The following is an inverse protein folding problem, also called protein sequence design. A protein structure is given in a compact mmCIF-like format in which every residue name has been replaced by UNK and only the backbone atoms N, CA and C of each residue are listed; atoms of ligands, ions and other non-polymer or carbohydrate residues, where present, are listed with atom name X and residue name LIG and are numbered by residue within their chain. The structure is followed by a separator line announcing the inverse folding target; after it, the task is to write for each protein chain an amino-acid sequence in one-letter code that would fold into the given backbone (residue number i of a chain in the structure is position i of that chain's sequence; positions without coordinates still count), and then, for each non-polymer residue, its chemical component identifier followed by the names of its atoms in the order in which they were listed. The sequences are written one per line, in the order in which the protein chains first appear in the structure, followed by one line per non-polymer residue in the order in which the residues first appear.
data_IF_132482309884
#
_entry.id   IF_132482309884
#
_cell.length_a   1.000
_cell.length_b   1.000
_cell.length_c   1.000
_cell.angle_alpha   90.00
_cell.angle_beta   90.00
_cell.angle_gamma   90.00
#
_symmetry.space_group_name_H-M   'P 1'
#
loop_
_entity.id
_entity.type
_entity.pdbx_description
1 polymer ?
#
# COMPACT_ATOMS: atom_id res chain seq x y z
N UNK A 1 2.04 -3.81 8.71
CA UNK A 1 1.73 -3.48 7.46
C UNK A 1 0.51 -1.93 7.43
N UNK A 2 0.89 -1.39 8.49
CA UNK A 2 0.03 -0.23 8.26
C UNK A 2 0.81 1.52 7.50
N UNK A 3 -0.04 2.09 7.09
CA UNK A 3 0.74 3.22 6.44
C UNK A 3 1.24 4.43 7.18
N UNK A 4 1.79 4.98 7.41
CA UNK A 4 2.35 5.93 8.58
C UNK A 4 2.74 7.36 7.40
N UNK A 5 2.18 8.28 7.59
CA UNK A 5 2.66 9.88 6.85
C UNK A 5 2.12 9.62 5.74
N UNK A 6 2.31 10.60 4.76
CA UNK A 6 1.37 11.08 3.48
C UNK A 6 2.44 9.83 2.36
N UNK A 7 1.08 9.56 1.62
CA UNK A 7 1.18 8.40 1.18
C UNK A 7 0.58 9.31 -0.28
N UNK A 8 1.31 8.52 -1.70
CA UNK A 8 0.65 8.97 -3.14
C UNK A 8 0.39 7.78 -3.71
N UNK A 9 -0.89 7.93 -4.27
CA UNK A 9 -1.52 6.88 -4.89
C UNK A 9 -1.28 7.84 -6.60
N UNK A 10 -0.69 7.79 -7.26
CA UNK A 10 -0.56 7.90 -8.40
C UNK A 10 -1.55 7.04 -9.49
N UNK A 11 -2.42 8.14 -10.31
CA UNK A 11 -3.53 7.73 -11.17
C UNK A 11 -3.03 7.91 -12.67
N UNK A 12 -3.58 7.84 -13.28
CA UNK A 12 -3.63 7.54 -14.93
C UNK A 12 -3.22 9.15 -15.38
N UNK A 13 -2.61 9.65 -16.29
CA UNK A 13 -2.33 11.06 -16.73
C UNK A 13 -1.82 12.06 -15.78
N UNK A 14 -0.85 11.27 -14.76
CA UNK A 14 -0.01 11.46 -14.00
C UNK A 14 -0.61 12.49 -12.38
N UNK A 15 -1.96 12.52 -12.49
CA UNK A 15 -2.65 13.27 -10.97
C UNK A 15 -1.83 12.04 -9.90
N UNK A 16 -2.06 12.40 -9.19
CA UNK A 16 -1.52 12.06 -8.27
C UNK A 16 -3.13 12.15 -6.62
N UNK A 17 -3.27 11.25 -6.12
CA UNK A 17 -4.03 11.48 -4.94
C UNK A 17 -3.07 10.99 -3.48
N UNK A 18 -2.95 12.27 -2.45
CA UNK A 18 -1.99 12.28 -1.48
C UNK A 18 -2.65 12.00 -0.69
N UNK A 19 -2.89 11.34 0.33
CA UNK A 19 -2.93 11.05 1.41
C UNK A 19 -2.42 11.05 3.14
N UNK A 20 -2.46 11.43 3.78
CA UNK A 20 -2.21 11.38 5.44
C UNK A 20 -2.62 10.57 6.09
N UNK A 21 -1.79 9.36 7.09
CA UNK A 21 -2.31 8.39 7.43
C UNK A 21 -1.51 8.31 8.60
N UNK A 22 -1.74 8.17 10.13
CA UNK A 22 -1.63 7.65 11.30
C UNK A 22 -1.81 6.22 11.62
N UNK A 23 -0.63 5.28 11.12
CA UNK A 23 -1.05 4.08 11.85
C UNK A 23 -2.07 3.37 11.06
N UNK A 24 -2.27 3.38 9.53
CA UNK A 24 -3.40 3.07 9.18
C UNK A 24 -4.38 3.53 9.19
N UNK A 25 -4.71 4.67 9.78
CA UNK A 25 -6.13 5.43 10.37
C UNK A 25 -5.63 6.75 9.56
N UNK A 26 -6.68 7.24 8.33
CA UNK A 26 -6.53 8.11 7.51
C UNK A 26 -6.66 9.22 8.04
N UNK A 27 -6.18 10.34 8.28
CA UNK A 27 -6.40 11.63 9.07
C UNK A 27 -7.27 12.50 8.31
N UNK A 28 -7.88 12.38 7.59
CA UNK A 28 -8.84 13.41 6.74
C UNK A 28 -8.08 13.94 6.27
N UNK A 29 -6.90 13.56 5.74
CA UNK A 29 -6.18 15.15 5.13
C UNK A 29 -5.42 14.90 3.89
N UNK A 30 -5.27 15.97 2.60
CA UNK A 30 -5.00 14.62 1.17
C UNK A 30 -5.11 16.02 0.63
N UNK A 31 -4.50 16.03 -0.80
CA UNK A 31 -4.66 16.39 -2.09
C UNK A 31 -4.94 15.88 -3.01
N UNK A 32 -5.42 16.16 -3.83
CA UNK A 32 -5.68 15.50 -5.43
C UNK A 32 -4.40 16.84 -6.61
N UNK A 33 -3.45 16.36 -7.10
CA UNK A 33 -2.58 17.49 -8.03
C UNK A 33 -2.81 16.36 -8.79
N UNK A 34 -2.30 17.58 -9.94
CA UNK A 34 -1.52 16.89 -11.42
C UNK A 34 -0.32 17.96 -11.69
N UNK A 35 0.27 17.69 -12.86
CA UNK A 35 1.44 18.16 -12.86
C UNK A 35 1.70 19.87 -12.74
N UNK A 36 -0.04 20.45 -13.12
CA UNK A 36 0.40 21.98 -12.78
C UNK A 36 -0.51 22.83 -12.00
N UNK A 37 -1.32 22.18 -11.06
CA UNK A 37 -1.85 22.57 -9.74
C UNK A 37 -2.45 21.51 -9.04
N UNK A 38 -2.93 22.28 -7.64
CA UNK A 38 -3.71 21.30 -6.57
C UNK A 38 -4.95 21.21 -7.33
N UNK A 39 -5.94 20.41 -7.88
CA UNK A 39 -7.31 20.10 -7.82
C UNK A 39 -8.23 19.68 -6.58
N UNK A 40 -7.73 19.81 -5.94
CA UNK A 40 -8.67 19.21 -4.52
C UNK A 40 -7.63 19.17 -3.37
N UNK A 41 -8.36 19.79 -2.17
CA UNK A 41 -7.99 19.71 -0.72
C UNK A 41 -8.94 18.54 0.08
N UNK A 42 -8.62 18.32 0.60
CA UNK A 42 -9.31 17.00 1.50
C UNK A 42 -9.29 17.18 3.39
N UNK A 43 -10.27 17.59 3.63
CA UNK A 43 -10.26 17.69 4.74
C UNK A 43 -10.21 19.26 5.49
N UNK A 44 -9.81 18.98 6.65
CA UNK A 44 -10.10 20.96 7.17
C UNK A 44 -8.38 20.86 7.47
N UNK A 45 -7.93 21.03 6.21
CA UNK A 45 -6.01 21.04 6.42
C UNK A 45 -5.97 22.53 6.50
N UNK A 46 -5.08 22.63 7.49
CA UNK A 46 -4.27 24.17 7.79
C UNK A 46 -3.26 23.70 6.93
N UNK A 47 -2.78 25.02 5.82
CA UNK A 47 -1.77 24.88 5.14
C UNK A 47 -1.09 26.17 5.50
N UNK A 48 0.22 26.28 6.61
CA UNK A 48 0.34 27.35 7.73
C UNK A 48 -0.80 27.38 8.31
N UNK A 49 -0.76 28.69 8.57
CA UNK A 49 -1.84 29.64 9.01
C UNK A 49 -3.70 29.93 8.21
N UNK A 50 -3.18 29.00 7.12
CA UNK A 50 -4.71 28.79 6.28
C UNK A 50 -5.27 27.73 6.45
N UNK A 51 -6.62 28.08 6.71
CA UNK A 51 -7.38 26.72 6.95
C UNK A 51 -8.52 26.44 5.50
N UNK A 52 -8.29 25.50 5.31
CA UNK A 52 -9.23 25.51 4.24
C UNK A 52 -10.53 24.16 4.64
N UNK A 53 -11.83 24.32 4.00
CA UNK A 53 -13.25 23.69 4.41
C UNK A 53 -13.16 22.61 2.79
N UNK A 54 -14.08 21.38 2.97
CA UNK A 54 -14.22 20.41 2.55
C UNK A 54 -14.79 20.61 0.90
N UNK A 55 -14.94 21.69 0.16
CA UNK A 55 -15.67 21.74 -1.03
C UNK A 55 -15.87 23.13 -2.22
N UNK A 56 -14.41 23.29 -1.57
CA UNK A 56 -13.94 25.04 -2.32
C UNK A 56 -13.46 24.49 -4.03
N UNK A 57 -13.61 24.92 -4.60
CA UNK A 57 -12.48 24.89 -5.69
C UNK A 57 -11.58 25.89 -5.39
N UNK A 58 -10.09 25.47 -5.64
CA UNK A 58 -8.97 26.31 -5.24
C UNK A 58 -9.39 27.14 -6.52
N UNK A 59 -9.70 28.40 -5.92
CA UNK A 59 -9.81 29.60 -6.96
C UNK A 59 -8.55 30.91 -6.94
N UNK A 60 -8.13 30.29 -5.88
CA UNK A 60 -7.16 31.41 -4.95
C UNK A 60 -5.23 31.09 -5.24
N UNK A 61 -5.07 30.67 -6.73
CA UNK A 61 -3.87 30.12 -6.73
C UNK A 61 -3.51 31.37 -8.16
N UNK A 62 -2.69 32.45 -7.59
CA UNK A 62 -2.12 33.83 -8.42
C UNK A 62 -0.55 32.88 -8.78
N UNK A 63 -0.18 33.69 -9.90
CA UNK A 63 1.79 33.85 -9.92
C UNK A 63 2.09 34.73 -8.71
N UNK A 64 2.88 34.26 -8.45
CA UNK A 64 3.76 35.02 -7.30
C UNK A 64 5.06 34.58 -6.85
N UNK A 65 5.66 35.80 -5.82
CA UNK A 65 6.92 35.05 -5.64
C UNK A 65 6.62 34.76 -4.12
N UNK A 66 7.56 34.19 -3.52
CA UNK A 66 7.81 33.78 -2.05
C UNK A 66 8.98 33.65 -1.55
N UNK A 67 10.08 34.22 -0.88
CA UNK A 67 10.67 34.33 -0.40
C UNK A 67 10.61 33.99 1.13
N UNK A 68 11.95 32.83 1.59
CA UNK A 68 12.74 33.04 3.01
C UNK A 68 13.40 33.69 3.91
N UNK A 69 12.98 33.72 4.83
CA UNK A 69 14.42 35.37 5.36
C UNK A 69 15.92 34.58 4.97
N UNK A 70 15.86 33.38 4.58
CA UNK A 70 17.05 32.89 4.35
C UNK A 70 17.73 33.09 3.36
N UNK A 71 16.86 33.34 1.96
CA UNK A 71 17.28 33.85 0.64
C UNK A 71 16.78 33.12 -0.17
N UNK A 72 16.18 31.19 0.35
CA UNK A 72 15.62 30.43 -0.94
C UNK A 72 14.57 31.16 -1.26
N UNK A 73 13.92 30.93 -2.27
CA UNK A 73 12.70 31.47 -3.83
C UNK A 73 11.68 30.86 -4.05
N UNK A 74 10.22 30.58 -3.97
CA UNK A 74 9.63 30.14 -4.74
C UNK A 74 9.04 31.18 -5.38
N UNK A 75 8.94 30.88 -7.31
CA UNK A 75 8.51 31.03 -8.15
C UNK A 75 7.11 30.78 -8.66
N UNK A 76 5.76 30.36 -8.92
CA UNK A 76 4.62 29.65 -9.23
C UNK A 76 3.64 30.16 -8.24
N UNK A 77 2.49 29.14 -8.38
CA UNK A 77 1.22 29.42 -8.02
C UNK A 77 1.25 29.40 -6.64
N UNK A 78 0.53 30.37 -5.74
CA UNK A 78 0.89 30.47 -4.17
C UNK A 78 -0.59 30.81 -3.72
N UNK A 79 -0.75 30.66 -2.79
CA UNK A 79 -2.25 31.06 -2.06
C UNK A 79 -1.85 31.83 -1.14
N UNK A 80 -2.95 33.43 -1.23
CA UNK A 80 -1.99 35.18 -0.93
C UNK A 80 -3.42 34.76 0.23
N UNK A 81 -2.55 35.01 1.46
CA UNK A 81 -3.63 35.03 2.53
C UNK A 81 -3.24 35.86 3.48
N UNK A 82 -4.00 37.42 4.00
CA UNK A 82 -2.96 38.04 4.91
C UNK A 82 -1.96 38.90 4.34
N UNK A 83 -1.31 39.08 3.22
CA UNK A 83 0.34 39.65 2.99
C UNK A 83 1.17 38.50 2.83
N UNK A 84 0.66 37.02 3.06
CA UNK A 84 1.46 36.32 3.20
C UNK A 84 1.63 35.51 1.91
N UNK A 85 2.40 34.93 1.64
CA UNK A 85 2.14 33.66 0.05
C UNK A 85 2.47 32.44 0.49
N UNK A 86 2.00 31.34 0.47
CA UNK A 86 2.17 29.83 0.09
C UNK A 86 2.23 29.16 -0.78
N UNK A 87 3.46 28.87 -0.86
CA UNK A 87 3.58 27.99 -2.06
C UNK A 87 2.34 26.93 -2.35
N UNK A 88 1.60 26.33 -3.48
CA UNK A 88 0.81 26.19 -3.68
C UNK A 88 0.53 25.73 -4.73
N UNK A 89 1.41 24.87 -5.78
CA UNK A 89 0.49 24.36 -7.18
C UNK A 89 2.05 24.45 -7.68
N UNK A 90 2.25 24.27 -9.14
CA UNK A 90 3.19 24.94 -10.00
C UNK A 90 4.33 25.39 -9.90
N UNK A 91 5.25 25.50 -9.50
CA UNK A 91 6.55 26.57 -9.39
C UNK A 91 8.13 26.00 -9.56
N UNK A 92 8.49 27.07 -9.52
CA UNK A 92 10.33 26.73 -9.45
C UNK A 92 10.67 27.45 -8.37
N UNK A 93 11.54 26.62 -7.48
CA UNK A 93 12.58 26.93 -6.44
C UNK A 93 13.73 26.93 -6.50
N UNK A 94 14.27 28.18 -6.21
CA UNK A 94 15.58 28.64 -5.75
C UNK A 94 15.94 28.65 -4.31
N UNK A 95 17.68 28.04 -3.95
CA UNK A 95 18.29 28.12 -3.12
C UNK A 95 18.57 29.71 -2.76
N UNK A 96 19.30 30.08 -1.86
CA UNK A 96 19.76 30.76 -1.51
C UNK A 96 20.76 31.80 -1.78
N UNK A 97 21.48 30.80 -2.81
CA UNK A 97 22.52 31.61 -4.03
C UNK A 97 22.01 31.88 -5.13
N UNK A 98 20.64 31.51 -5.49
CA UNK A 98 19.83 31.81 -6.95
C UNK A 98 20.11 30.75 -7.84
N UNK A 99 20.36 29.44 -7.39
CA UNK A 99 20.03 28.26 -7.86
C UNK A 99 18.87 27.16 -8.55
N UNK A 100 18.20 27.53 -9.30
CA UNK A 100 17.48 26.77 -9.66
C UNK A 100 17.71 25.10 -9.26
N UNK A 101 16.70 24.94 -8.13
CA UNK A 101 16.91 23.33 -7.03
C UNK A 101 16.06 22.70 -7.55
N UNK A 102 14.42 23.06 -7.69
CA UNK A 102 13.23 22.15 -8.34
C UNK A 102 12.57 22.81 -9.18
N UNK A 103 11.30 21.71 -10.37
CA UNK A 103 10.56 22.62 -10.60
C UNK A 103 9.82 21.18 -10.43
N UNK A 104 8.52 21.70 -10.34
CA UNK A 104 6.88 20.65 -9.89
C UNK A 104 5.91 21.31 -8.95
N UNK A 105 4.98 20.64 -8.44
CA UNK A 105 4.05 20.82 -7.31
C UNK A 105 4.83 20.85 -5.88
N UNK A 106 4.52 22.45 -5.94
CA UNK A 106 5.05 22.53 -4.29
C UNK A 106 3.99 22.97 -3.13
N UNK A 107 3.70 22.63 -2.22
CA UNK A 107 2.85 23.03 -1.07
C UNK A 107 3.16 23.41 0.02
N UNK A 108 3.44 23.86 0.54
CA UNK A 108 3.85 25.17 1.68
C UNK A 108 5.18 24.30 2.08
N UNK A 109 6.24 24.83 1.15
CA UNK A 109 7.58 24.45 0.94
C UNK A 109 8.15 23.02 1.04
N UNK A 110 6.67 22.18 0.54
CA UNK A 110 7.40 20.84 0.28
C UNK A 110 6.40 20.10 -1.25
N UNK A 111 7.67 19.19 -1.92
CA UNK A 111 7.33 18.87 -2.69
C UNK A 111 6.69 17.49 -3.17
N UNK A 112 5.22 17.93 -4.17
CA UNK A 112 4.70 16.67 -4.33
C UNK A 112 4.59 16.53 -5.71
N UNK A 113 3.37 15.58 -6.08
CA UNK A 113 3.35 15.12 -7.65
C UNK A 113 4.63 14.79 -7.90
N UNK A 114 4.54 15.05 -9.88
CA UNK A 114 5.41 14.39 -10.21
C UNK A 114 6.43 16.28 -10.39
N UNK A 115 7.40 16.30 -10.54
CA UNK A 115 8.70 17.23 -10.66
C UNK A 115 10.28 16.68 -11.36
N UNK A 116 10.64 18.23 -11.21
CA UNK A 116 12.53 17.79 -11.15
C UNK A 116 13.02 18.49 -10.56
N UNK A 117 13.89 17.74 -10.08
CA UNK A 117 15.48 18.51 -9.16
C UNK A 117 16.90 18.34 -10.16
N UNK A 118 17.45 19.59 -9.84
CA UNK A 118 18.50 20.33 -10.12
C UNK A 118 19.59 20.07 -9.23
N UNK A 119 20.97 19.85 -10.34
CA UNK A 119 22.41 19.51 -9.96
C UNK A 119 22.29 21.25 -9.52
N UNK A 120 23.50 22.13 -9.00
CA UNK A 120 24.37 22.81 -8.96
C UNK A 120 24.53 23.17 -9.94
N UNK A 121 25.28 22.93 -11.10
CA UNK A 121 25.47 23.18 -12.50
C UNK A 121 24.08 23.35 -13.71
N UNK A 122 23.14 23.29 -12.82
CA UNK A 122 21.87 23.71 -13.84
C UNK A 122 21.30 22.12 -14.59
N UNK A 123 21.79 21.60 -14.43
CA UNK A 123 21.70 19.57 -15.01
C UNK A 123 20.49 19.01 -14.14
N UNK A 124 19.81 18.19 -14.40
CA UNK A 124 18.73 17.26 -14.07
C UNK A 124 19.37 16.63 -13.25
N UNK A 125 19.16 16.38 -11.65
CA UNK A 125 19.31 15.75 -10.91
C UNK A 125 18.42 14.67 -10.28
N UNK A 126 17.33 14.59 -10.43
CA UNK A 126 16.35 13.47 -10.27
C UNK A 126 14.77 14.26 -11.33
N UNK A 127 14.33 13.11 -11.45
CA UNK A 127 12.93 13.09 -12.20
C UNK A 127 11.74 12.31 -11.94
N UNK A 128 10.59 12.67 -11.89
CA UNK A 128 9.95 11.73 -10.94
C UNK A 128 8.87 12.02 -10.26
N UNK A 129 7.87 11.18 -8.90
CA UNK A 129 7.17 11.56 -8.37
C UNK A 129 7.54 12.10 -7.18
N UNK A 130 7.10 13.20 -6.07
CA UNK A 130 7.79 13.90 -5.06
C UNK A 130 6.27 13.33 -3.91
N UNK A 131 6.97 13.18 -2.72
CA UNK A 131 5.48 13.25 -1.57
C UNK A 131 5.89 13.60 0.06
N UNK A 132 6.02 14.52 -0.05
CA UNK A 132 6.34 15.61 1.14
C UNK A 132 7.70 15.66 1.66
N UNK A 133 8.42 16.34 0.35
CA UNK A 133 9.71 16.33 -0.12
C UNK A 133 10.38 14.99 -0.40
N UNK A 134 9.98 14.10 -0.10
CA UNK A 134 10.84 12.53 -0.44
C UNK A 134 10.20 11.98 -1.49
N UNK A 135 11.57 11.71 -2.55
CA UNK A 135 11.17 10.95 -3.86
C UNK A 135 10.34 9.74 -3.36
N UNK A 136 9.56 9.58 -4.18
CA UNK A 136 8.23 8.66 -3.79
C UNK A 136 8.01 8.18 -5.99
N UNK A 137 7.52 7.23 -5.82
CA UNK A 137 6.74 6.45 -7.09
C UNK A 137 8.07 6.30 -7.61
N UNK A 138 7.70 6.01 -9.48
CA UNK A 138 8.83 5.78 -10.44
C UNK A 138 9.60 7.08 -10.77
N UNK A 139 10.89 6.84 -10.57
CA UNK A 139 11.73 8.42 -10.70
C UNK A 139 13.12 8.22 -11.60
N UNK A 140 13.62 9.07 -12.47
CA UNK A 140 15.00 8.64 -12.72
C UNK A 140 15.99 9.51 -12.07
N UNK A 141 17.36 9.28 -12.01
CA UNK A 141 18.09 9.68 -11.12
C UNK A 141 19.36 9.95 -12.44
N UNK A 142 19.98 11.04 -12.56
CA UNK A 142 20.99 11.91 -13.06
C UNK A 142 22.37 11.89 -12.51
N UNK A 143 23.28 11.85 -13.37
CA UNK A 143 24.53 12.43 -12.33
C UNK A 143 24.94 14.04 -13.29
N UNK A 144 25.51 14.72 -12.79
CA UNK A 144 26.11 15.89 -13.16
C UNK A 144 26.91 16.36 -14.34
N UNK A 145 26.69 15.28 -15.41
CA UNK A 145 26.95 15.38 -16.96
C UNK A 145 25.65 15.05 -17.45
N UNK A 146 24.51 14.73 -17.14
CA UNK A 146 22.91 14.28 -17.58
C UNK A 146 23.16 12.73 -18.18
N UNK A 147 23.98 12.12 -17.54
CA UNK A 147 24.07 10.45 -17.62
C UNK A 147 23.08 10.15 -16.61
N UNK A 148 21.62 9.45 -17.51
CA UNK A 148 21.27 8.18 -16.44
C UNK A 148 22.05 7.67 -15.65
N UNK A 149 21.51 7.14 -14.25
CA UNK A 149 22.50 6.48 -13.13
C UNK A 149 21.65 5.53 -12.60
N UNK A 150 20.08 5.92 -12.62
CA UNK A 150 19.02 4.71 -11.54
C UNK A 150 18.26 5.24 -12.35
N UNK A 151 16.91 4.08 -12.63
CA UNK A 151 15.61 4.28 -12.46
C UNK A 151 14.70 3.51 -12.07
N UNK A 152 14.27 3.60 -11.07
CA UNK A 152 13.33 2.99 -10.10
C UNK A 152 12.23 3.51 -9.47
N UNK A 153 11.16 2.13 -8.34
CA UNK A 153 10.39 2.91 -7.78
C UNK A 153 10.84 3.31 -5.64
N UNK A 154 10.93 4.46 -5.91
CA UNK A 154 10.23 5.12 -4.16
C UNK A 154 9.89 5.06 -3.81
N UNK A 155 9.99 4.91 -2.26
CA UNK A 155 8.82 5.50 -1.02
C UNK A 155 9.62 5.97 0.22
N UNK A 156 9.07 7.24 0.26
CA UNK A 156 9.64 7.92 1.48
C UNK A 156 11.07 8.04 1.36
N UNK A 157 12.01 8.18 -0.11
CA UNK A 157 13.30 8.31 -0.30
C UNK A 157 14.07 7.25 -0.09
N UNK A 158 13.31 6.53 -0.26
CA UNK A 158 14.20 4.98 -0.38
C UNK A 158 14.19 4.25 -1.53
N UNK A 159 14.76 3.84 -2.05
CA UNK A 159 14.43 2.76 -3.44
C UNK A 159 14.20 1.42 -2.91
N UNK A 160 12.87 1.22 -3.54
CA UNK A 160 11.88 0.45 -3.25
C UNK A 160 12.09 -1.05 -4.39
N UNK A 161 12.41 -2.26 -3.44
CA UNK A 161 11.94 -3.54 -4.68
C UNK A 161 10.57 -3.81 -4.60
N UNK A 162 10.34 -4.71 -5.86
CA UNK A 162 8.87 -4.72 -5.45
C UNK A 162 8.79 -6.28 -5.02
N UNK A 163 9.96 -6.89 -4.42
CA UNK A 163 10.45 -8.41 -3.48
C UNK A 163 10.38 -7.54 -2.03
N UNK A 164 9.74 -7.69 -1.35
CA UNK A 164 9.80 -7.83 0.37
C UNK A 164 10.01 -9.24 0.77
N UNK A 165 11.13 -9.67 1.41
CA UNK A 165 11.57 -10.35 2.49
C UNK A 165 11.99 -9.93 3.34
N UNK A 166 10.94 -10.34 4.45
CA UNK A 166 11.65 -10.44 5.60
C UNK A 166 10.61 -10.32 7.09
N UNK A 167 11.02 -10.53 8.34
CA UNK A 167 10.00 -10.64 9.54
C UNK A 167 9.01 -10.02 9.29
N UNK A 168 8.91 -8.96 8.61
CA UNK A 168 7.91 -7.39 9.44
C UNK A 168 8.44 -6.17 10.13
N UNK A 169 9.70 -6.26 10.27
CA UNK A 169 10.53 -5.32 11.15
C UNK A 169 10.82 -3.65 10.58
N UNK A 170 11.24 -3.73 8.93
CA UNK A 170 11.35 -2.75 8.16
C UNK A 170 9.63 -2.53 7.60
N UNK A 171 9.51 -1.04 7.14
CA UNK A 171 8.49 -1.01 6.50
C UNK A 171 8.11 -1.68 5.34
N UNK A 172 6.79 -1.66 5.15
CA UNK A 172 6.84 -2.40 3.53
C UNK A 172 5.91 -1.34 3.21
N UNK A 173 6.01 -0.91 1.66
CA UNK A 173 5.84 -0.42 0.67
C UNK A 173 4.39 -0.97 0.26
N UNK A 174 3.46 -0.02 -0.09
CA UNK A 174 1.86 0.06 -0.64
C UNK A 174 2.56 -0.65 -2.44
N UNK A 175 3.45 -0.42 -2.80
CA UNK A 175 3.57 -0.64 -4.40
C UNK A 175 4.27 -2.24 -4.49
N UNK A 176 4.79 -2.99 -3.38
CA UNK A 176 5.71 -4.67 -3.12
C UNK A 176 4.17 -5.10 -4.19
N UNK A 177 5.00 -6.10 -4.57
CA UNK A 177 4.18 -7.09 -5.51
C UNK A 177 4.51 -8.30 -4.56
N UNK A 178 5.24 -8.91 -4.20
CA UNK A 178 5.48 -10.41 -3.68
C UNK A 178 6.30 -9.96 -2.40
N UNK A 179 5.03 -10.27 -1.54
CA UNK A 179 5.61 -10.39 0.10
C UNK A 179 5.90 -11.67 1.02
N UNK A 180 6.98 -11.90 1.13
CA UNK A 180 7.79 -12.67 1.64
C UNK A 180 7.74 -12.29 3.13
N UNK A 181 6.92 -13.15 4.24
CA UNK A 181 7.00 -12.93 5.41
C UNK A 181 8.45 -14.62 6.44
N UNK A 182 9.10 -14.16 6.65
CA UNK A 182 9.60 -15.39 7.45
C UNK A 182 8.91 -15.69 8.42
N UNK A 183 9.24 -17.14 8.96
CA UNK A 183 8.57 -17.28 9.78
C UNK A 183 9.21 -16.75 11.01
N UNK A 184 7.90 -17.01 12.78
CA UNK A 184 7.88 -16.16 13.51
C UNK A 184 7.93 -14.71 13.02
N UNK A 185 6.93 -14.34 12.13
CA UNK A 185 7.01 -12.37 11.89
C UNK A 185 6.85 -11.71 13.26
N UNK A 186 7.31 -10.79 13.46
CA UNK A 186 7.00 -9.46 14.13
C UNK A 186 5.71 -9.00 14.11
N UNK A 187 4.89 -9.00 13.25
CA UNK A 187 3.56 -8.38 12.77
C UNK A 187 2.52 -9.33 13.60
N UNK A 188 1.83 -8.50 14.02
CA UNK A 188 0.64 -9.35 15.26
C UNK A 188 -0.75 -9.15 14.68
N UNK A 189 -1.00 -8.09 13.35
CA UNK A 189 -1.91 -7.80 12.51
C UNK A 189 -2.49 -8.17 11.11
N UNK A 190 -2.94 -8.53 10.86
CA UNK A 190 -3.39 -8.57 9.20
C UNK A 190 -3.86 -7.75 8.72
N UNK A 191 -3.25 -6.81 8.21
CA UNK A 191 -4.44 -5.93 6.88
C UNK A 191 -3.18 -5.62 5.87
N UNK A 192 -3.61 -6.00 4.36
CA UNK A 192 -3.07 -6.19 2.92
C UNK A 192 -3.97 -5.18 2.57
N UNK A 193 -4.46 -4.81 2.79
CA UNK A 193 -6.06 -3.88 1.89
C UNK A 193 -5.35 -2.79 1.12
N UNK A 194 -4.19 -2.00 1.71
CA UNK A 194 -3.57 -1.25 0.94
C UNK A 194 -2.45 -1.30 -0.20
N UNK A 195 -2.23 -2.86 -0.17
CA UNK A 195 -0.87 -3.71 -0.64
C UNK A 195 -1.60 -4.23 -2.26
N UNK A 196 -2.46 -3.07 -3.31
CA UNK A 196 -3.38 -3.38 -4.13
C UNK A 196 -2.52 -3.78 -5.59
N UNK A 197 -1.03 -3.51 -5.41
CA UNK A 197 0.41 -4.30 -6.13
C UNK A 197 -0.08 -5.31 -6.08
N UNK A 198 -0.07 -6.41 -4.93
CA UNK A 198 0.48 -7.93 -5.02
C UNK A 198 0.24 -8.69 -5.78
N UNK A 199 0.90 -9.40 -6.02
CA UNK A 199 1.11 -10.57 -7.23
C UNK A 199 1.30 -11.77 -6.23
N UNK A 200 2.09 -11.95 -5.63
CA UNK A 200 2.33 -13.06 -4.12
C UNK A 200 1.99 -12.90 -2.90
N UNK A 201 1.63 -13.53 -2.25
CA UNK A 201 1.75 -13.37 -0.71
C UNK A 201 2.12 -14.57 -0.49
N UNK A 202 3.33 -14.75 0.48
CA UNK A 202 4.33 -15.69 1.12
C UNK A 202 4.34 -15.72 2.75
N UNK A 203 3.70 -16.34 3.64
CA UNK A 203 3.70 -16.49 4.97
C UNK A 203 4.41 -17.18 5.89
N UNK A 204 5.89 -17.40 6.38
CA UNK A 204 6.21 -18.23 7.17
C UNK A 204 5.27 -19.73 7.80
N UNK A 205 6.04 -19.82 9.57
CA UNK A 205 5.53 -20.91 9.77
C UNK A 205 5.48 -20.25 10.95
N UNK A 206 4.53 -20.76 12.12
CA UNK A 206 4.14 -19.45 13.39
C UNK A 206 3.75 -18.50 13.14
N UNK A 207 3.30 -17.91 12.39
CA UNK A 207 2.98 -16.42 12.66
C UNK A 207 1.23 -16.06 12.71
N UNK A 208 1.01 -14.84 12.92
CA UNK A 208 -0.12 -14.92 13.24
C UNK A 208 -0.87 -14.86 13.99
N UNK A 209 -0.86 -15.91 15.52
CA UNK A 209 -1.46 -16.64 16.10
C UNK A 209 -2.48 -15.49 16.98
N UNK A 210 -2.51 -14.14 16.61
CA UNK A 210 -3.38 -13.35 17.67
C UNK A 210 -4.91 -12.67 16.54
N UNK A 211 -4.54 -13.41 15.10
CA UNK A 211 -5.02 -12.88 13.89
C UNK A 211 -6.76 -13.56 14.13
N UNK A 212 -7.71 -12.54 13.66
CA UNK A 212 -9.09 -12.85 14.36
C UNK A 212 -9.67 -13.18 13.50
N UNK A 213 -10.04 -12.08 12.10
CA UNK A 213 -9.88 -12.47 10.94
C UNK A 213 -8.71 -12.31 10.18
N UNK A 214 -8.30 -13.48 9.50
CA UNK A 214 -7.93 -13.54 7.96
C UNK A 214 -8.64 -13.06 6.70
N UNK A 215 -8.67 -12.00 6.15
CA UNK A 215 -9.21 -11.29 5.08
C UNK A 215 -8.63 -10.59 3.65
N UNK A 216 -8.95 -11.02 2.50
CA UNK A 216 -8.51 -10.05 1.49
C UNK A 216 -9.54 -10.03 0.65
N UNK A 217 -9.89 -8.95 0.48
CA UNK A 217 -10.88 -8.59 -0.71
C UNK A 217 -10.51 -7.66 -1.37
N UNK A 218 -10.31 -7.82 -2.85
CA UNK A 218 -10.36 -6.63 -3.65
C UNK A 218 -8.81 -6.83 -4.24
N UNK A 219 -8.16 -7.47 -4.17
CA UNK A 219 -6.35 -7.79 -4.42
C UNK A 219 -6.68 -8.43 -6.29
N UNK A 220 -6.85 -7.91 -6.49
CA UNK A 220 -7.40 -7.94 -7.93
C UNK A 220 -5.89 -8.30 -8.78
N UNK A 221 -4.96 -8.28 -8.53
CA UNK A 221 -3.51 -8.39 -9.53
C UNK A 221 -2.82 -9.62 -8.67
N UNK A 222 -3.43 -10.67 -6.93
CA UNK A 222 -2.71 -11.21 -5.92
C UNK A 222 -3.49 -12.49 -7.31
N UNK A 223 -2.28 -13.44 -7.28
CA UNK A 223 -2.23 -14.73 -7.84
C UNK A 223 -2.08 -15.81 -7.57
N UNK A 224 -0.96 -16.02 -6.20
CA UNK A 224 -0.93 -16.96 -4.98
C UNK A 224 -0.71 -16.31 -4.15
N UNK A 225 -1.26 -17.26 -2.78
CA UNK A 225 -1.09 -17.37 -1.26
C UNK A 225 -0.57 -18.45 -1.11
N UNK A 226 0.64 -18.62 0.12
CA UNK A 226 0.79 -19.33 0.62
C UNK A 226 1.12 -18.47 2.14
N UNK A 227 0.87 -20.20 2.81
CA UNK A 227 0.78 -19.77 4.45
C UNK A 227 1.45 -21.06 4.80
N UNK A 228 2.25 -20.45 5.90
CA UNK A 228 3.24 -22.01 6.46
C UNK A 228 2.71 -22.61 7.62
N UNK A 229 2.92 -23.19 8.12
CA UNK A 229 2.43 -24.03 9.39
C UNK A 229 2.23 -23.41 10.57
N UNK A 230 1.41 -23.99 11.34
CA UNK A 230 0.66 -23.18 12.73
C UNK A 230 0.48 -22.18 12.73
N UNK A 231 0.15 -21.00 11.23
CA UNK A 231 0.17 -19.91 11.21
C UNK A 231 -1.45 -19.34 11.30
N UNK A 232 -1.37 -18.67 12.22
CA UNK A 232 -2.66 -18.05 12.13
C UNK A 232 -3.92 -18.80 13.12
N UNK A 233 -2.87 -19.31 13.91
CA UNK A 233 -3.76 -20.21 14.97
C UNK A 233 -3.09 -19.99 16.44
N UNK A 234 -3.43 -19.69 17.85
CA UNK A 234 -3.23 -20.01 18.96
C UNK A 234 -2.59 -21.37 19.43
N UNK A 235 -3.60 -22.38 18.84
CA UNK A 235 -3.44 -23.80 19.50
C UNK A 235 -2.52 -24.61 18.13
N UNK A 236 -1.42 -24.01 18.83
CA UNK A 236 -0.42 -25.27 18.03
C UNK A 236 -0.32 -26.50 17.87
N UNK A 237 -0.23 -27.28 17.04
CA UNK A 237 -0.13 -28.66 16.51
C UNK A 237 -1.26 -29.10 16.81
N UNK A 238 -2.77 -28.49 17.31
CA UNK A 238 -4.03 -29.06 17.98
C UNK A 238 -5.31 -28.26 17.25
N UNK A 239 -6.54 -28.54 17.85
CA UNK A 239 -7.03 -27.92 17.38
C UNK A 239 -8.32 -27.05 18.50
N UNK A 240 -8.32 -25.64 17.90
CA UNK A 240 -9.94 -24.83 19.12
C UNK A 240 -10.73 -25.06 18.50
N UNK A 241 -11.45 -24.23 19.30
CA UNK A 241 -13.02 -23.81 19.18
C UNK A 241 -13.34 -22.45 19.21
N UNK A 242 -12.85 -21.43 18.22
CA UNK A 242 -13.25 -20.08 18.28
C UNK A 242 -14.14 -19.58 16.93
N UNK A 243 -15.27 -19.31 17.37
CA UNK A 243 -16.59 -18.71 16.88
C UNK A 243 -16.12 -17.16 16.09
N UNK A 244 -15.35 -16.67 17.11
CA UNK A 244 -14.90 -15.26 16.68
C UNK A 244 -14.12 -15.27 15.39
N UNK A 245 -13.37 -15.86 15.04
CA UNK A 245 -12.43 -16.46 14.09
C UNK A 245 -12.53 -16.56 12.67
N UNK A 246 -12.40 -16.12 11.96
CA UNK A 246 -13.24 -16.05 10.40
C UNK A 246 -11.92 -16.21 9.28
N UNK A 247 -12.04 -16.48 8.27
CA UNK A 247 -11.43 -16.58 7.07
C UNK A 247 -12.44 -16.52 5.34
N UNK A 248 -11.62 -15.42 5.14
CA UNK A 248 -12.44 -14.53 4.04
C UNK A 248 -11.41 -14.56 2.99
N UNK A 249 -11.63 -14.98 1.74
CA UNK A 249 -11.12 -14.57 0.55
C UNK A 249 -11.90 -14.05 -0.88
N UNK A 250 -11.93 -12.80 -1.03
CA UNK A 250 -13.42 -12.34 -1.69
C UNK A 250 -12.58 -11.38 -3.05
N UNK A 251 -13.37 -11.70 -3.99
CA UNK A 251 -13.31 -10.32 -5.19
C UNK A 251 -11.73 -10.67 -5.63
N UNK A 252 -11.13 -11.59 -5.82
CA UNK A 252 -9.95 -11.73 -5.85
C UNK A 252 -9.90 -12.46 -7.58
N UNK A 253 -9.59 -11.35 -8.57
CA UNK A 253 -10.08 -12.33 -9.84
C UNK A 253 -8.93 -12.85 -10.69
N UNK A 254 -7.49 -12.49 -10.30
CA UNK A 254 -6.53 -13.17 -11.05
C UNK A 254 -5.88 -14.29 -10.28
N UNK A 255 -6.45 -14.40 -8.77
CA UNK A 255 -6.04 -15.21 -7.71
C UNK A 255 -6.14 -16.69 -8.42
N UNK A 256 -4.73 -17.82 -8.53
CA UNK A 256 -4.84 -18.72 -9.08
C UNK A 256 -4.52 -19.92 -8.51
N UNK A 257 -3.90 -19.67 -7.30
CA UNK A 257 -3.86 -20.84 -6.19
C UNK A 257 -3.30 -20.19 -4.63
N UNK A 258 -4.19 -21.25 -3.53
CA UNK A 258 -3.88 -21.16 -2.06
C UNK A 258 -3.31 -21.91 -1.83
N UNK A 259 -2.09 -21.99 -0.91
CA UNK A 259 -1.53 -23.15 -0.40
C UNK A 259 -1.68 -22.87 1.25
N UNK A 260 -1.61 -23.67 2.45
CA UNK A 260 -2.30 -23.57 3.39
C UNK A 260 -1.06 -24.55 3.84
N UNK A 261 -0.68 -24.05 4.98
CA UNK A 261 0.26 -25.22 5.43
C UNK A 261 -0.38 -26.06 7.11
N UNK A 262 0.30 -27.05 7.35
CA UNK A 262 -0.68 -27.98 8.39
C UNK A 262 -0.71 -27.11 9.63
N UNK A 263 -1.66 -27.38 9.95
CA UNK A 263 -2.24 -26.71 11.77
C UNK A 263 -2.51 -25.54 11.77
N UNK A 264 -2.20 -24.67 10.48
CA UNK A 264 -2.65 -22.75 10.17
C UNK A 264 -4.39 -23.29 10.21
N UNK A 265 -4.93 -22.27 11.01
CA UNK A 265 -6.38 -21.92 11.10
C UNK A 265 -6.88 -22.95 11.89
N UNK A 266 -6.30 -23.22 12.73
CA UNK A 266 -6.80 -24.57 13.62
C UNK A 266 -7.77 -24.44 14.82
N UNK A 267 -7.78 -23.35 15.08
CA UNK A 267 -9.07 -22.74 16.23
C UNK A 267 -9.98 -21.67 15.73
N UNK A 268 -9.79 -21.65 13.99
CA UNK A 268 -11.26 -21.05 13.58
C UNK A 268 -12.16 -21.84 13.22
N UNK A 269 -13.48 -21.26 14.13
CA UNK A 269 -14.89 -22.14 14.16
C UNK A 269 -15.77 -21.38 13.56
N UNK A 270 -15.42 -20.12 12.85
CA UNK A 270 -16.75 -19.02 12.55
C UNK A 270 -16.37 -19.22 11.06
N UNK A 271 -16.94 -18.32 10.30
CA UNK A 271 -17.29 -18.27 8.68
C UNK A 271 -15.79 -18.30 7.67
N UNK A 272 -15.94 -19.59 6.73
CA UNK A 272 -14.98 -19.79 6.03
C UNK A 272 -15.78 -19.46 4.17
N UNK A 273 -14.98 -18.43 3.63
CA UNK A 273 -15.37 -17.92 2.91
C UNK A 273 -14.50 -17.90 1.29
N UNK A 274 -14.59 -18.36 0.52
CA UNK A 274 -14.06 -18.48 -0.77
C UNK A 274 -15.10 -17.63 -1.90
N UNK A 275 -14.66 -16.63 -2.49
CA UNK A 275 -16.08 -16.12 -3.04
C UNK A 275 -15.64 -15.14 -4.22
N UNK A 276 -15.89 -14.99 -5.34
CA UNK A 276 -15.87 -14.61 -6.87
C UNK A 276 -14.27 -14.63 -7.21
N UNK A 277 -13.91 -15.93 -7.19
CA UNK A 277 -12.19 -16.52 -7.58
C UNK A 277 -12.37 -16.79 -9.31
N UNK A 278 -12.61 -16.19 -10.18
CA UNK A 278 -12.64 -17.15 -11.23
C UNK A 278 -11.42 -17.40 -11.95
N UNK A 279 -10.36 -17.03 -11.71
CA UNK A 279 -8.97 -17.53 -11.85
C UNK A 279 -8.73 -19.04 -11.21
N UNK A 280 -9.49 -19.08 -10.03
CA UNK A 280 -8.83 -20.04 -8.61
C UNK A 280 -8.48 -21.58 -9.52
N UNK A 281 -7.48 -22.15 -9.24
CA UNK A 281 -6.98 -23.38 -10.19
C UNK A 281 -6.76 -24.34 -9.20
N UNK A 282 -6.19 -23.77 -8.39
CA UNK A 282 -5.75 -24.66 -6.95
C UNK A 282 -5.87 -24.25 -5.70
N UNK A 283 -6.17 -25.32 -4.91
CA UNK A 283 -6.69 -24.91 -3.23
C UNK A 283 -5.68 -26.49 -3.15
N UNK A 284 -4.40 -26.34 -1.92
CA UNK A 284 -3.66 -27.31 -0.92
C UNK A 284 -4.16 -26.78 0.11
N UNK A 285 -4.53 -27.66 1.25
CA UNK A 285 -4.74 -27.47 2.70
C UNK A 285 -4.23 -29.00 3.33
N UNK A 286 -3.15 -28.01 4.00
CA UNK A 286 -2.31 -29.36 4.75
C UNK A 286 -1.09 -30.15 3.36
N UNK A 287 -0.74 -31.36 4.22
CA UNK A 287 0.27 -32.27 2.87
C UNK A 287 -0.79 -33.71 2.59
N UNK A 288 -0.75 -34.18 1.97
CA UNK A 288 -1.59 -35.39 1.51
C UNK A 288 -0.14 -36.55 2.19
N UNK A 289 -1.04 -37.31 3.55
CA UNK A 289 -0.35 -38.29 4.41
C UNK A 289 -0.20 -38.22 5.66
N UNK A 290 -0.25 -36.71 6.19
CA UNK A 290 0.11 -36.08 6.99
C UNK A 290 -1.46 -35.54 7.64
N UNK A 291 -1.41 -35.90 9.42
CA UNK A 291 -2.45 -35.53 10.13
C UNK A 291 -2.19 -33.90 10.37
N UNK A 292 -3.34 -33.36 9.79
CA UNK A 292 -3.46 -32.04 10.03
C UNK A 292 -4.52 -31.55 10.58
N UNK A 293 -4.96 -30.47 11.52
CA UNK A 293 -6.37 -30.20 12.06
C UNK A 293 -6.73 -28.41 11.26
N UNK A 294 -6.27 -28.02 10.14
CA UNK A 294 -6.70 -26.92 9.42
C UNK A 294 -8.05 -26.67 9.46
N UNK A 295 -8.57 -25.91 10.01
CA UNK A 295 -10.38 -25.48 10.10
C UNK A 295 -11.17 -26.45 10.69
N UNK A 296 -10.45 -27.12 11.33
CA UNK A 296 -11.19 -28.03 12.15
C UNK A 296 -12.61 -28.15 12.09
N UNK A 297 -13.10 -27.08 12.38
CA UNK A 297 -14.36 -26.62 13.40
C UNK A 297 -15.12 -26.11 12.53
N UNK A 298 -14.63 -25.37 11.03
CA UNK A 298 -15.18 -24.25 10.32
C UNK A 298 -15.95 -25.22 9.45
N UNK A 299 -17.27 -24.59 8.58
CA UNK A 299 -18.06 -24.81 7.54
C UNK A 299 -17.64 -24.20 6.11
N UNK A 300 -16.83 -25.60 5.31
CA UNK A 300 -16.25 -24.79 4.05
C UNK A 300 -17.42 -24.56 3.11
N UNK A 301 -17.35 -22.90 2.60
CA UNK A 301 -18.27 -22.43 2.21
C UNK A 301 -17.73 -22.04 0.71
N UNK A 302 -17.43 -22.79 -0.55
CA UNK A 302 -16.91 -21.77 -1.94
C UNK A 302 -18.29 -22.00 -2.61
N UNK A 303 -18.10 -19.93 -3.17
CA UNK A 303 -19.33 -19.50 -3.57
C UNK A 303 -18.66 -18.90 -5.28
N UNK A 304 -19.21 -18.93 -5.97
CA UNK A 304 -19.16 -18.19 -7.47
C UNK A 304 -17.61 -18.64 -8.38
N UNK A 305 -17.39 -20.00 -8.50
CA UNK A 305 -16.51 -20.51 -9.05
C UNK A 305 -17.18 -21.68 -9.98
N UNK A 306 -16.39 -21.12 -11.29
CA UNK A 306 -16.82 -21.86 -12.61
C UNK A 306 -16.33 -22.72 -12.99
N UNK A 307 -14.69 -22.79 -13.20
CA UNK A 307 -14.17 -23.55 -13.42
C UNK A 307 -13.71 -25.04 -12.52
N UNK A 308 -13.02 -25.58 -13.81
CA UNK A 308 -12.61 -27.60 -12.59
C UNK A 308 -11.42 -27.10 -11.69
N UNK A 309 -11.87 -26.71 -10.43
CA UNK A 309 -11.26 -26.88 -9.09
C UNK A 309 -10.06 -28.05 -8.66
N UNK A 310 -9.35 -28.07 -8.89
CA UNK A 310 -8.29 -29.04 -8.02
C UNK A 310 -7.69 -28.76 -6.19
N UNK A 311 -8.93 -29.28 -5.82
CA UNK A 311 -9.27 -29.13 -4.07
C UNK A 311 -7.93 -30.43 -3.49
N UNK A 312 -7.36 -29.88 -3.22
CA UNK A 312 -6.42 -31.07 -2.32
C UNK A 312 -6.28 -30.49 -0.76
N UNK A 313 -7.58 -31.38 0.45
CA UNK A 313 -7.85 -31.40 1.53
C UNK A 313 -7.71 -32.47 2.35
N UNK A 314 -7.38 -32.74 3.27
CA UNK A 314 -6.92 -33.66 4.19
C UNK A 314 -7.51 -33.91 5.90
N UNK A 315 -7.75 -34.73 6.17
CA UNK A 315 -8.46 -35.00 7.46
C UNK A 315 -9.57 -34.35 7.71
N UNK A 316 -10.88 -34.49 7.01
CA UNK A 316 -11.86 -34.32 7.50
C UNK A 316 -12.73 -35.20 9.41
N UNK A 317 -12.83 -33.63 9.38
CA UNK A 317 -13.79 -33.94 10.83
C UNK A 317 -15.25 -33.84 10.43
N UNK A 318 -15.89 -34.74 10.60
CA UNK A 318 -17.57 -35.45 10.16
C UNK A 318 -18.51 -33.96 10.45
N UNK A 319 -18.03 -33.12 10.23
CA UNK A 319 -18.98 -32.17 10.02
C UNK A 319 -18.88 -30.49 9.04
N UNK A 320 -17.83 -30.64 8.26
CA UNK A 320 -17.44 -29.68 6.78
C UNK A 320 -18.06 -30.32 5.70
N UNK A 321 -19.51 -29.68 5.75
CA UNK A 321 -20.22 -29.57 4.53
C UNK A 321 -19.63 -28.41 3.19
N UNK A 322 -18.92 -29.11 2.40
CA UNK A 322 -19.03 -28.52 1.20
C UNK A 322 -20.00 -27.91 0.11
N UNK A 323 -20.42 -26.44 0.30
CA UNK A 323 -21.89 -25.74 -0.50
C UNK A 323 -20.85 -25.62 -1.82
N UNK A 324 -21.07 -26.15 -2.61
CA UNK A 324 -20.35 -25.40 -3.83
C UNK A 324 -22.66 -24.81 -4.70
N UNK A 325 -22.02 -23.42 -4.11
CA UNK A 325 -23.22 -22.70 -4.81
C UNK A 325 -23.21 -21.53 -5.91
N UNK A 326 -23.67 -22.27 -6.62
CA UNK A 326 -23.40 -21.48 -8.16
C UNK A 326 -24.12 -20.04 -8.18
#
# INVERSE_FOLDING_TARGET
MKPYGWISLILSNRECVVLQFDNGVFMNQGFVVNEQKVLKVFGNHRIGDISYNREQSIEVEEEGIVDLDHGSRFEGLVLTENKFGIPFGYGEMYDDDGFLVYKGIMINWKRFGYGTSYHNNGGVEYEGYWCDDNRFGIGKVYDRYGKLVNECEWYNGIECDTEYEGNGSEPLNIRIKHLKLSDYCVLVDWDVSLLYNLESIEIGDECFGSVKTFQIDGLNRLKTIKIGKNSFTQTKNDYGYDKSKSFHILNCESLESIHIGEWSFSDYAGDFELKNLPQLQSIQIGTIGSYSRNFWCSSFVIRGIDMILNISIMHRSSKSTIHYIR
#
